data_IF_641758760824
#
_entry.id   IF_641758760824
#
_cell.length_a   1.000
_cell.length_b   1.000
_cell.length_c   1.000
_cell.angle_alpha   90.00
_cell.angle_beta   90.00
_cell.angle_gamma   90.00
#
_symmetry.space_group_name_H-M   'P 1'
#
loop_
_entity.id
_entity.type
_entity.pdbx_description
1 polymer ?
#
# COMPACT_ATOMS: atom_id res chain seq x y z
N UNK A 1 -42.67 -28.26 -34.83
CA UNK A 1 -42.31 -27.34 -33.62
C UNK A 1 -40.92 -27.86 -34.11
N UNK A 2 -39.67 -26.53 -34.79
CA UNK A 2 -38.43 -26.44 -34.72
C UNK A 2 -37.51 -26.16 -33.71
N UNK A 3 -37.10 -27.02 -32.73
CA UNK A 3 -36.83 -26.57 -30.55
C UNK A 3 -35.24 -26.15 -31.46
N UNK A 4 -34.81 -24.79 -31.39
CA UNK A 4 -33.91 -24.21 -31.57
C UNK A 4 -32.93 -24.88 -30.17
N UNK A 5 -31.76 -25.80 -30.14
CA UNK A 5 -31.08 -25.70 -29.07
C UNK A 5 -30.07 -24.94 -28.86
N UNK A 6 -30.38 -24.50 -27.49
CA UNK A 6 -30.60 -23.11 -26.50
C UNK A 6 -28.54 -23.04 -26.50
N UNK A 7 -27.73 -22.09 -26.82
CA UNK A 7 -26.48 -21.83 -26.94
C UNK A 7 -26.06 -22.04 -25.24
N UNK A 8 -25.14 -23.04 -25.16
CA UNK A 8 -24.50 -23.34 -23.74
C UNK A 8 -24.91 -22.33 -22.95
N UNK A 9 -24.64 -22.01 -21.80
CA UNK A 9 -24.51 -21.16 -20.98
C UNK A 9 -22.47 -20.71 -20.52
N UNK A 10 -22.00 -19.86 -21.52
CA UNK A 10 -20.52 -19.92 -20.76
C UNK A 10 -20.30 -19.74 -19.61
N UNK A 11 -19.74 -20.68 -18.74
CA UNK A 11 -19.34 -20.60 -17.74
C UNK A 11 -19.71 -19.31 -16.71
N UNK A 12 -20.20 -18.82 -15.70
CA UNK A 12 -20.06 -17.63 -15.40
C UNK A 12 -19.33 -17.30 -14.41
N UNK A 13 -18.40 -16.60 -14.96
CA UNK A 13 -16.76 -16.34 -14.31
C UNK A 13 -17.70 -15.76 -13.04
N UNK A 14 -17.32 -16.47 -11.99
CA UNK A 14 -17.56 -16.50 -10.66
C UNK A 14 -17.07 -15.22 -9.87
N UNK A 15 -17.50 -14.40 -9.51
CA UNK A 15 -16.91 -13.18 -8.88
C UNK A 15 -16.73 -13.13 -8.06
N UNK A 16 -14.85 -13.47 -7.70
CA UNK A 16 -14.10 -13.42 -6.41
C UNK A 16 -14.34 -12.15 -5.24
N UNK A 17 -14.90 -12.70 -4.30
CA UNK A 17 -14.76 -11.77 -3.21
C UNK A 17 -13.51 -11.58 -2.67
N UNK A 18 -12.40 -12.59 -2.50
CA UNK A 18 -11.19 -12.73 -2.04
C UNK A 18 -10.49 -11.33 -1.72
N UNK A 19 -10.61 -11.12 -0.90
CA UNK A 19 -9.52 -9.70 -0.89
C UNK A 19 -8.13 -10.05 -1.12
N UNK A 20 -7.44 -8.97 -1.38
CA UNK A 20 -5.90 -9.24 -2.07
C UNK A 20 -5.32 -9.11 -0.76
N UNK A 21 -4.31 -9.66 0.00
CA UNK A 21 -3.15 -9.76 0.61
C UNK A 21 -2.64 -8.23 0.36
N UNK A 22 -1.88 -8.04 1.66
CA UNK A 22 -0.55 -6.60 1.77
C UNK A 22 0.34 -6.91 0.69
N UNK A 23 0.85 -8.71 0.54
CA UNK A 23 1.97 -8.23 -0.21
C UNK A 23 1.51 -8.57 -1.74
N UNK A 24 0.55 -9.50 -2.05
CA UNK A 24 0.02 -9.23 -3.55
C UNK A 24 -0.53 -7.73 -3.90
N UNK A 25 -1.49 -6.52 -3.07
CA UNK A 25 -1.54 -5.75 -3.61
C UNK A 25 0.07 -4.62 -3.72
N UNK A 26 1.06 -5.13 -2.84
CA UNK A 26 2.29 -4.15 -3.24
C UNK A 26 3.01 -4.42 -4.17
N UNK A 27 3.18 -6.01 -4.83
CA UNK A 27 3.46 -6.19 -6.03
C UNK A 27 2.50 -5.89 -7.36
N UNK A 28 1.05 -5.46 -7.01
CA UNK A 28 0.66 -4.69 -8.27
C UNK A 28 1.11 -3.12 -8.13
N UNK A 29 1.09 -2.98 -7.13
CA UNK A 29 2.26 -1.17 -6.79
C UNK A 29 3.31 -1.55 -8.00
N UNK A 30 4.34 -2.33 -7.51
CA UNK A 30 5.62 -2.61 -8.34
C UNK A 30 5.77 -2.71 -9.75
N UNK A 31 4.92 -3.80 -10.07
CA UNK A 31 4.68 -4.08 -11.27
C UNK A 31 3.85 -2.95 -12.21
N UNK A 32 3.46 -2.21 -11.79
CA UNK A 32 2.72 -1.12 -12.86
C UNK A 32 3.53 0.19 -12.47
N UNK A 33 4.03 0.75 -11.46
CA UNK A 33 4.55 1.87 -11.31
C UNK A 33 6.32 1.85 -11.58
N UNK A 34 6.87 0.84 -11.35
CA UNK A 34 8.30 0.55 -10.91
C UNK A 34 8.72 0.23 -12.36
N UNK A 35 8.11 -0.88 -12.57
CA UNK A 35 8.31 -2.11 -13.66
C UNK A 35 7.51 -1.36 -14.99
N UNK A 36 7.17 -0.59 -15.16
CA UNK A 36 6.13 0.05 -15.85
C UNK A 36 5.22 -0.99 -16.81
N UNK A 37 5.17 -2.28 -16.06
CA UNK A 37 4.77 -3.02 -17.40
C UNK A 37 3.32 -3.05 -17.45
N UNK A 38 2.80 -3.96 -18.55
CA UNK A 38 1.35 -4.06 -19.19
C UNK A 38 0.56 -4.72 -18.53
N UNK A 39 -0.57 -4.45 -17.99
CA UNK A 39 -1.45 -4.83 -17.34
C UNK A 39 -1.57 -6.63 -17.93
N UNK A 40 -1.55 -6.98 -18.75
CA UNK A 40 -1.97 -8.46 -19.06
C UNK A 40 -0.66 -9.52 -18.44
N UNK A 41 0.64 -8.60 -18.85
CA UNK A 41 1.41 -9.35 -18.00
C UNK A 41 1.49 -9.21 -16.64
N UNK A 42 1.23 -8.43 -16.15
CA UNK A 42 0.91 -8.03 -14.35
C UNK A 42 0.33 -9.37 -14.11
N UNK A 43 -0.78 -10.03 -14.89
CA UNK A 43 -1.78 -10.64 -14.30
C UNK A 43 -1.12 -12.09 -14.65
N UNK A 44 -0.29 -12.56 -15.95
CA UNK A 44 0.47 -13.51 -15.96
C UNK A 44 1.49 -13.31 -14.64
N UNK A 45 2.27 -12.72 -14.95
CA UNK A 45 3.29 -12.72 -13.65
C UNK A 45 2.80 -12.52 -12.17
N UNK A 46 1.38 -12.13 -11.67
CA UNK A 46 1.05 -12.33 -10.68
C UNK A 46 0.52 -13.64 -10.52
N UNK A 47 -0.39 -13.86 -11.17
CA UNK A 47 -0.80 -15.55 -11.01
C UNK A 47 0.53 -17.02 -11.20
N UNK A 48 1.95 -16.41 -11.30
CA UNK A 48 3.15 -17.30 -11.28
C UNK A 48 3.92 -17.19 -10.18
N UNK A 49 3.60 -15.85 -9.28
CA UNK A 49 4.04 -15.32 -8.04
C UNK A 49 3.35 -16.05 -6.82
N UNK A 50 1.63 -15.67 -7.28
CA UNK A 50 0.75 -16.21 -5.81
C UNK A 50 0.14 -17.00 -6.16
N UNK A 51 -0.05 -18.07 -7.35
CA UNK A 51 -1.47 -18.74 -7.85
C UNK A 51 -1.90 -18.60 -8.47
N UNK A 52 -2.57 -19.32 -9.16
CA UNK A 52 -4.10 -18.73 -10.48
C UNK A 52 -5.39 -18.83 -9.36
N UNK A 53 -5.23 -19.19 -7.75
CA UNK A 53 -6.25 -19.53 -7.44
C UNK A 53 -6.52 -18.62 -5.94
N UNK A 54 -7.28 -17.40 -5.94
CA UNK A 54 -8.63 -17.08 -7.07
C UNK A 54 -7.82 -16.60 -8.44
N UNK A 55 -8.59 -16.77 -9.85
CA UNK A 55 -8.40 -16.18 -11.18
C UNK A 55 -8.62 -14.93 -10.84
N UNK A 56 -7.02 -13.91 -10.88
CA UNK A 56 -7.19 -12.70 -10.98
C UNK A 56 -7.53 -12.16 -12.12
N UNK A 57 -8.41 -11.15 -12.10
CA UNK A 57 -8.96 -10.52 -13.94
C UNK A 57 -7.74 -9.60 -14.01
N UNK A 58 -7.61 -8.83 -14.78
CA UNK A 58 -6.82 -7.51 -15.20
C UNK A 58 -7.79 -6.39 -14.93
N UNK A 59 -8.96 -6.53 -14.98
CA UNK A 59 -9.96 -5.60 -14.10
C UNK A 59 -9.89 -5.38 -12.86
N UNK A 60 -9.71 -6.57 -12.10
CA UNK A 60 -9.83 -7.07 -10.73
C UNK A 60 -8.60 -5.98 -10.25
N UNK A 61 -7.41 -5.88 -10.82
CA UNK A 61 -6.31 -5.06 -10.37
C UNK A 61 -6.50 -4.32 -10.98
N UNK A 62 -6.19 -3.81 -11.71
CA UNK A 62 -6.92 -2.20 -12.44
C UNK A 62 -7.21 -2.04 -10.62
N UNK A 63 -8.76 -2.12 -10.84
CA UNK A 63 -9.44 -2.00 -9.65
C UNK A 63 -8.97 -1.78 -8.15
N UNK A 64 -8.03 -2.43 -7.86
CA UNK A 64 -7.77 -2.66 -6.64
C UNK A 64 -6.16 -1.41 -6.81
N UNK A 65 -5.49 -1.47 -7.50
CA UNK A 65 -4.42 -0.25 -7.58
C UNK A 65 -5.20 0.92 -7.55
N UNK A 66 -6.27 1.42 -8.63
CA UNK A 66 -7.16 2.54 -8.63
C UNK A 66 -7.72 2.98 -7.42
N UNK A 67 -8.14 2.34 -6.20
CA UNK A 67 -8.67 2.18 -5.02
C UNK A 67 -7.86 2.55 -4.24
N UNK A 68 -6.20 1.96 -4.37
CA UNK A 68 -5.58 2.22 -3.66
C UNK A 68 -4.21 3.51 -3.67
N UNK A 69 -4.80 4.02 -5.11
CA UNK A 69 -4.25 5.79 -5.04
C UNK A 69 -4.92 7.01 -4.20
N UNK A 70 -6.15 6.37 -3.66
CA UNK A 70 -6.09 6.81 -2.81
C UNK A 70 -6.09 7.10 -1.63
N UNK A 71 -4.72 6.22 -1.25
CA UNK A 71 -4.51 6.17 -0.21
C UNK A 71 -3.27 6.22 -0.15
N UNK A 72 -2.76 7.07 -0.85
CA UNK A 72 -1.04 7.36 -0.90
C UNK A 72 -0.36 7.79 0.76
N UNK A 73 0.67 7.30 1.32
CA UNK A 73 1.00 8.34 2.61
C UNK A 73 1.62 9.18 2.30
N UNK A 74 1.53 10.53 2.71
CA UNK A 74 2.25 11.56 2.46
C UNK A 74 3.34 11.84 3.29
N UNK A 75 4.50 12.27 2.45
CA UNK A 75 5.97 12.49 2.62
C UNK A 75 6.70 13.86 2.57
N UNK A 76 7.13 13.93 3.30
CA UNK A 76 7.96 15.47 3.24
C UNK A 76 9.11 15.13 1.65
N UNK A 77 10.06 16.26 1.01
CA UNK A 77 11.02 15.84 -0.07
C UNK A 77 11.92 15.10 0.81
N UNK A 78 12.45 14.71 1.81
CA UNK A 78 13.25 13.76 2.31
C UNK A 78 12.94 13.14 2.93
N UNK A 79 11.62 12.29 2.52
CA UNK A 79 10.87 10.88 2.60
C UNK A 79 10.50 10.53 4.10
N UNK A 80 10.28 11.83 4.67
CA UNK A 80 9.76 11.13 6.33
C UNK A 80 8.47 11.42 5.68
N UNK A 81 7.37 10.74 6.52
CA UNK A 81 6.29 10.53 6.60
C UNK A 81 5.49 12.11 6.97
N UNK A 82 4.38 12.33 6.70
CA UNK A 82 4.02 13.75 7.42
C UNK A 82 2.58 13.22 8.55
N UNK A 83 2.28 14.17 9.43
CA UNK A 83 1.37 13.48 10.33
C UNK A 83 0.32 14.09 10.72
N UNK A 84 -0.85 14.34 11.03
CA UNK A 84 -2.06 15.63 11.49
C UNK A 84 -1.72 16.22 13.18
N UNK A 85 -1.17 15.11 14.02
CA UNK A 85 -0.57 15.67 14.92
C UNK A 85 0.49 14.59 15.73
N UNK A 86 1.59 15.12 16.91
CA UNK A 86 2.34 14.76 17.15
C UNK A 86 2.17 13.36 17.44
N UNK A 87 1.44 13.14 17.63
CA UNK A 87 1.35 11.65 18.44
C UNK A 87 0.26 10.55 17.60
N UNK A 88 -0.05 10.95 16.15
CA UNK A 88 -0.89 10.14 15.36
C UNK A 88 -0.11 8.88 15.50
N UNK A 89 -0.40 7.54 15.21
CA UNK A 89 0.55 6.37 14.90
C UNK A 89 0.53 6.37 13.41
N UNK A 90 -0.56 7.06 12.47
CA UNK A 90 -0.70 7.01 11.00
C UNK A 90 -0.49 7.80 10.45
N UNK A 91 0.42 8.12 9.04
CA UNK A 91 0.68 9.08 8.21
C UNK A 91 -0.67 9.60 7.87
N UNK A 92 -0.56 10.95 7.79
CA UNK A 92 -1.83 11.28 6.54
C UNK A 92 -1.68 11.29 5.30
N UNK A 93 -2.88 10.31 4.72
CA UNK A 93 -3.14 9.69 3.41
C UNK A 93 -3.49 11.17 2.33
N UNK A 94 -3.12 10.94 1.14
CA UNK A 94 -3.76 12.12 -0.06
C UNK A 94 -4.22 10.92 -1.10
N UNK A 95 -5.32 11.17 -1.30
CA UNK A 95 -6.16 11.11 -2.68
C UNK A 95 -6.08 11.37 -3.92
N UNK A 96 -5.15 10.59 -5.02
CA UNK A 96 -4.79 10.78 -6.31
C UNK A 96 -5.90 11.62 -7.02
N UNK A 97 -6.94 11.35 -6.75
CA UNK A 97 -8.43 11.93 -7.39
C UNK A 97 -7.84 13.59 -7.29
N UNK A 98 -8.08 13.88 -6.41
CA UNK A 98 -7.79 15.15 -5.79
C UNK A 98 -7.06 15.98 -6.04
N UNK A 99 -5.43 15.33 -6.05
CA UNK A 99 -4.08 15.82 -6.05
C UNK A 99 -3.46 15.85 -7.01
N UNK A 100 -2.85 16.89 -7.87
CA UNK A 100 -2.44 16.89 -9.43
C UNK A 100 -0.84 15.68 -9.09
N UNK A 101 -1.02 14.87 -9.51
CA UNK A 101 -0.65 13.71 -10.18
C UNK A 101 1.06 14.49 -10.19
N UNK A 102 1.31 15.48 -10.97
CA UNK A 102 2.31 16.30 -11.36
C UNK A 102 3.33 17.09 -10.05
N UNK A 103 2.16 17.62 -9.81
CA UNK A 103 2.82 18.02 -7.88
C UNK A 103 3.20 17.31 -7.61
N UNK A 104 2.42 15.72 -7.39
CA UNK A 104 2.73 14.57 -6.27
C UNK A 104 4.38 14.17 -6.41
N UNK A 105 4.53 13.72 -7.67
CA UNK A 105 5.48 13.43 -8.15
C UNK A 105 6.69 14.65 -7.90
N UNK A 106 6.25 16.01 -8.34
CA UNK A 106 7.60 16.53 -7.96
C UNK A 106 7.52 16.74 -5.99
N UNK A 107 6.87 16.44 -5.56
CA UNK A 107 7.14 16.32 -4.14
C UNK A 107 7.78 15.56 -3.15
N UNK A 108 7.05 14.52 -3.76
CA UNK A 108 7.02 12.85 -3.01
C UNK A 108 8.33 12.25 -3.88
N UNK A 109 8.31 12.25 -5.02
CA UNK A 109 9.11 11.51 -6.10
C UNK A 109 8.84 10.56 -6.66
N UNK A 110 8.67 9.39 -7.39
CA UNK A 110 7.95 8.38 -8.10
C UNK A 110 7.04 7.49 -6.90
N UNK A 111 5.92 7.17 -7.65
CA UNK A 111 4.94 6.68 -7.02
C UNK A 111 4.64 5.46 -6.41
N UNK A 112 6.19 4.63 -7.06
CA UNK A 112 6.56 3.33 -6.61
C UNK A 112 6.36 2.63 -5.26
N UNK A 113 6.72 1.35 -5.40
CA UNK A 113 6.59 0.40 -3.90
C UNK A 113 7.69 1.00 -2.75
N UNK A 114 8.85 1.48 -3.44
CA UNK A 114 9.58 1.98 -2.69
C UNK A 114 9.35 3.17 -2.29
N UNK A 115 8.71 4.21 -2.50
CA UNK A 115 8.26 5.41 -2.01
C UNK A 115 7.04 4.97 -1.37
N UNK A 116 6.04 4.39 -1.39
CA UNK A 116 4.59 3.79 -0.93
C UNK A 116 5.14 3.05 0.55
N UNK A 117 5.83 2.17 0.41
CA UNK A 117 6.04 1.14 1.64
C UNK A 117 7.54 0.67 1.29
N UNK A 118 8.32 1.42 1.57
CA UNK A 118 9.71 1.31 2.06
C UNK A 118 10.14 0.21 3.27
N UNK A 119 9.92 0.05 3.82
CA UNK A 119 9.51 -0.96 5.10
C UNK A 119 8.87 -2.41 4.38
N UNK A 120 8.07 -2.49 3.46
CA UNK A 120 7.89 -4.17 2.92
C UNK A 120 8.19 -4.12 1.82
N UNK A 121 8.81 -3.27 1.24
CA UNK A 121 9.64 -3.31 -0.03
C UNK A 121 11.16 -4.49 -0.07
N UNK A 122 11.68 -3.92 1.02
CA UNK A 122 13.06 -4.23 1.21
C UNK A 122 12.74 -5.56 1.68
N UNK A 123 11.60 -6.38 2.12
CA UNK A 123 11.57 -7.75 2.27
C UNK A 123 11.12 -8.62 1.42
N UNK A 124 10.60 -7.93 -0.16
CA UNK A 124 10.16 -8.69 -0.82
C UNK A 124 11.12 -9.74 -1.78
N UNK A 125 11.10 -10.75 -1.91
CA UNK A 125 12.14 -11.57 -2.56
C UNK A 125 11.74 -10.97 -4.51
N UNK A 126 10.62 -10.83 -4.92
CA UNK A 126 10.47 -10.18 -6.15
C UNK A 126 10.45 -8.68 -6.46
N UNK A 127 11.22 -7.91 -5.69
CA UNK A 127 11.61 -6.75 -5.56
C UNK A 127 13.16 -6.64 -6.15
N UNK A 128 13.32 -5.83 -6.90
CA UNK A 128 14.93 -5.89 -7.47
C UNK A 128 15.75 -4.79 -6.59
N UNK A 129 16.92 -5.76 -6.65
CA UNK A 129 17.71 -4.74 -5.86
C UNK A 129 17.96 -3.09 -5.71
N UNK A 130 17.89 -2.63 -6.85
CA UNK A 130 17.99 -1.12 -7.21
C UNK A 130 17.17 -0.77 -6.57
N UNK A 131 15.51 -1.02 -6.57
CA UNK A 131 14.31 -0.98 -5.51
C UNK A 131 14.69 -1.25 -4.62
N UNK A 132 15.00 -2.28 -3.73
CA UNK A 132 15.19 -2.42 -2.30
C UNK A 132 16.18 -1.35 -1.60
N UNK A 133 17.52 -1.33 -3.09
CA UNK A 133 18.47 0.13 -1.98
C UNK A 133 17.85 1.48 -2.08
N UNK A 134 16.89 1.89 -3.00
CA UNK A 134 16.10 3.16 -2.81
C UNK A 134 15.02 3.16 -1.15
N UNK A 135 14.61 1.92 -1.22
CA UNK A 135 13.74 1.65 -0.22
C UNK A 135 14.25 1.52 1.33
N UNK A 136 15.92 0.91 1.24
CA UNK A 136 16.45 0.97 2.54
C UNK A 136 16.53 1.64 2.91
N UNK A 137 17.01 3.08 2.47
CA UNK A 137 17.44 4.71 3.47
C UNK A 137 15.98 4.86 3.80
N UNK A 138 14.82 5.00 2.68
CA UNK A 138 13.55 5.65 3.60
C UNK A 138 13.12 4.18 4.33
N UNK A 139 13.27 3.11 4.50
CA UNK A 139 12.64 2.18 5.91
C UNK A 139 13.39 2.71 6.90
N UNK A 140 14.38 2.36 6.65
CA UNK A 140 15.58 3.23 7.98
C UNK A 140 14.67 4.32 8.28
N UNK A 141 14.43 5.52 7.87
CA UNK A 141 14.27 6.67 8.14
C UNK A 141 12.87 6.71 9.03
N UNK A 142 11.78 5.98 8.27
CA UNK A 142 10.41 5.80 8.83
C UNK A 142 10.55 4.84 9.93
N UNK A 143 11.68 4.27 9.92
CA UNK A 143 11.47 3.12 11.51
C UNK A 143 11.89 3.97 12.35
N UNK A 144 12.71 5.07 12.15
CA UNK A 144 13.11 5.82 13.56
C UNK A 144 12.29 6.78 13.75
N UNK A 145 11.57 7.10 12.94
CA UNK A 145 10.53 8.39 12.93
C UNK A 145 8.93 7.67 13.50
N UNK A 146 8.50 6.07 13.57
CA UNK A 146 7.80 5.41 14.25
C UNK A 146 8.44 4.91 15.52
N UNK A 147 9.48 4.71 15.76
CA UNK A 147 10.20 4.86 17.34
C UNK A 147 9.97 5.52 18.05
N UNK A 148 10.13 7.02 17.63
CA UNK A 148 10.16 8.13 18.01
C UNK A 148 8.92 8.05 18.47
N UNK A 149 8.04 8.52 17.64
CA UNK A 149 6.57 8.71 17.81
C UNK A 149 5.75 7.53 19.22
N UNK A 150 6.44 6.31 18.96
CA UNK A 150 5.78 5.73 19.97
C UNK A 150 6.34 5.68 21.64
N UNK A 151 7.93 5.87 21.18
CA UNK A 151 8.32 6.53 22.90
C UNK A 151 7.68 7.51 23.53
N UNK A 152 7.43 9.05 22.62
CA UNK A 152 6.48 10.14 22.66
C UNK A 152 5.03 9.97 23.00
N UNK A 153 4.28 8.77 22.69
CA UNK A 153 2.67 7.90 23.06
C UNK A 153 3.25 7.42 24.33
N UNK A 154 3.85 6.58 24.58
CA UNK A 154 4.40 5.72 25.48
C UNK A 154 4.50 6.64 27.22
N UNK A 155 5.29 8.04 27.34
CA UNK A 155 6.05 8.41 28.02
C UNK A 155 4.72 9.19 28.43
N UNK A 156 3.63 10.31 27.20
CA UNK A 156 2.48 10.89 27.76
C UNK A 156 1.54 10.06 28.17
N UNK A 157 1.09 8.52 27.80
CA UNK A 157 0.49 7.62 28.62
C UNK A 157 0.84 7.38 30.03
N UNK A 158 1.91 7.15 30.69
CA UNK A 158 2.78 6.94 31.70
C UNK A 158 2.66 8.29 32.46
N UNK A 159 2.45 9.73 31.92
CA UNK A 159 2.57 10.71 32.96
C UNK A 159 1.26 11.20 33.27
N UNK A 160 -0.13 11.01 31.88
CA UNK A 160 -1.15 10.59 32.47
C UNK A 160 -1.91 10.24 33.51
N UNK A 161 -1.78 8.68 33.38
CA UNK A 161 -1.65 7.47 34.59
C UNK A 161 -1.26 7.93 35.81
N UNK A 162 0.06 8.63 35.82
CA UNK A 162 0.36 8.92 37.35
C UNK A 162 -0.10 9.95 37.95
N UNK A 163 -0.49 10.90 37.08
CA UNK A 163 -1.52 12.09 37.41
C UNK A 163 -2.91 11.61 37.64
N UNK A 164 -3.56 10.34 37.16
CA UNK A 164 -5.01 10.23 37.56
C UNK A 164 -4.33 9.32 38.80
N UNK A 165 -3.37 8.98 39.18
CA UNK A 165 -3.17 8.28 40.15
C UNK A 165 -3.01 9.32 41.67
N UNK A 166 -2.54 10.06 41.40
CA UNK A 166 -2.64 11.50 42.32
C UNK A 166 -3.61 11.83 42.43
N UNK A 167 -4.84 12.12 41.59
CA UNK A 167 -5.88 12.70 42.14
C UNK A 167 -7.19 12.12 42.57
N UNK A 168 -6.88 10.58 42.21
CA UNK A 168 -7.62 9.35 43.47
C UNK A 168 -7.28 9.09 44.66
N UNK A 169 -6.36 9.52 45.24
CA UNK A 169 -5.40 9.64 46.21
C UNK A 169 -5.79 10.65 47.19
N UNK A 170 -6.67 11.55 46.25
CA UNK A 170 -7.23 13.21 47.34
C UNK A 170 -8.80 12.72 47.41
#
# INVERSE_FOLDING_TARGET
MICYPRPARDGKKHHVNQKYTTEEGDYIIYASQDKKMKWHLIKQEFAKLFGNIPERTVQGLQAWYYRMNQRIPMCNPDGRLCFNNEDDLEPRYINLKICDRGYLVKCIGPLGIAQRYPERAVRYSWVDAETKAKARDLAAKRALQYCERRLRRERRERRLGLQGQKQRRL
#
